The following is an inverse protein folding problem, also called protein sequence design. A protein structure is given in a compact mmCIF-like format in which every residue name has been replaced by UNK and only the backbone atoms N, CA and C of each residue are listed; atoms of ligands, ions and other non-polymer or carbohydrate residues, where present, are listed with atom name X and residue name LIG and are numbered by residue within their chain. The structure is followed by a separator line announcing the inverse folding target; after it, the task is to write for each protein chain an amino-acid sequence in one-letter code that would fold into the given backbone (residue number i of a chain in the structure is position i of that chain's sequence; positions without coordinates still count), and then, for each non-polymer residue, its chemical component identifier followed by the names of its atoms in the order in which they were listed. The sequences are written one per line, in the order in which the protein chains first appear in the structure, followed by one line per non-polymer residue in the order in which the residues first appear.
data_IF_225170118693
#
_entry.id   IF_225170118693
#
_cell.length_a   1.000
_cell.length_b   1.000
_cell.length_c   1.000
_cell.angle_alpha   90.00
_cell.angle_beta   90.00
_cell.angle_gamma   90.00
#
_symmetry.space_group_name_H-M   'P 1'
#
loop_
_entity.id
_entity.type
_entity.pdbx_description
1 polymer ?
#
# COMPACT_ATOMS: atom_id res chain seq x y z
N UNK A 1 -9.04 -31.76 13.69
CA UNK A 1 -7.57 -32.68 13.20
C UNK A 1 -6.19 -32.79 14.24
N UNK A 2 -5.99 -32.31 15.16
CA UNK A 2 -5.37 -32.48 15.98
C UNK A 2 -5.42 -33.89 16.84
N UNK A 3 -7.05 -34.19 17.23
CA UNK A 3 -7.34 -35.03 17.82
C UNK A 3 -7.70 -36.54 16.89
N UNK A 4 -6.88 -36.27 15.29
CA UNK A 4 -6.71 -37.21 14.52
C UNK A 4 -5.29 -37.65 14.11
N UNK A 5 -4.05 -37.17 15.08
CA UNK A 5 -2.87 -36.90 14.84
C UNK A 5 -2.39 -35.70 13.69
N UNK A 6 -2.96 -34.69 13.50
CA UNK A 6 -2.58 -34.08 12.58
C UNK A 6 -1.55 -33.09 13.46
N UNK A 7 -0.52 -32.54 12.48
CA UNK A 7 -0.18 -31.39 12.91
C UNK A 7 -0.79 -30.39 12.20
N UNK A 8 -0.60 -29.29 13.42
CA UNK A 8 -2.14 -28.07 13.11
C UNK A 8 -1.45 -27.07 13.31
N UNK A 9 -1.02 -25.93 11.89
CA UNK A 9 -0.65 -24.65 12.32
C UNK A 9 -1.39 -24.18 12.44
N UNK A 10 -2.22 -23.41 13.54
CA UNK A 10 -3.12 -22.21 13.80
C UNK A 10 -2.82 -21.12 14.53
N UNK A 11 -1.67 -19.97 13.91
CA UNK A 11 -1.12 -18.68 14.27
C UNK A 11 -2.65 -17.62 14.92
N UNK A 12 -2.27 -16.93 15.04
CA UNK A 12 -2.87 -15.28 15.30
C UNK A 12 -1.88 -14.48 15.06
N UNK A 13 -3.29 -13.70 14.14
CA UNK A 13 -2.51 -12.18 13.47
C UNK A 13 -3.09 -10.79 14.45
N UNK A 14 -2.42 -9.94 14.59
CA UNK A 14 -3.08 -8.52 15.16
C UNK A 14 -2.90 -7.42 14.07
N UNK A 15 -4.15 -7.25 13.37
CA UNK A 15 -3.93 -5.86 12.51
C UNK A 15 -3.82 -4.67 13.50
N UNK A 16 -2.76 -4.19 13.61
CA UNK A 16 -2.12 -3.41 14.52
C UNK A 16 -2.10 -1.88 13.91
N UNK A 17 -2.11 -2.02 12.85
CA UNK A 17 -1.95 0.02 12.46
C UNK A 17 -3.39 0.24 12.23
N UNK A 18 -3.92 2.12 12.79
CA UNK A 18 -4.51 2.14 11.97
C UNK A 18 -5.55 3.12 12.59
N UNK A 19 -6.86 4.16 12.57
CA UNK A 19 -7.63 5.00 12.98
C UNK A 19 -8.07 5.08 14.34
N UNK A 20 -8.74 4.25 14.86
CA UNK A 20 -8.50 3.77 16.06
C UNK A 20 -7.19 3.99 17.41
N UNK A 21 -6.75 3.38 16.78
CA UNK A 21 -5.27 3.71 17.79
C UNK A 21 -5.25 5.23 17.75
N UNK A 22 -4.29 5.84 16.67
CA UNK A 22 -4.35 6.72 16.05
C UNK A 22 -5.50 8.28 16.99
N UNK A 23 -6.70 7.97 16.91
CA UNK A 23 -7.14 8.74 17.35
C UNK A 23 -7.14 8.82 18.94
N UNK A 24 -7.19 7.53 19.75
CA UNK A 24 -6.87 7.39 20.90
C UNK A 24 -5.53 7.93 21.52
N UNK A 25 -4.73 8.11 20.94
CA UNK A 25 -3.43 8.40 20.99
C UNK A 25 -3.20 10.40 21.26
N UNK A 26 -4.34 10.84 19.94
CA UNK A 26 -4.89 12.07 20.17
C UNK A 26 -5.33 12.66 21.35
N UNK A 27 -6.52 11.64 21.70
CA UNK A 27 -7.32 12.45 23.03
C UNK A 27 -6.35 12.28 24.47
N UNK A 28 -5.63 10.82 24.60
CA UNK A 28 -4.94 10.75 26.00
C UNK A 28 -3.66 11.34 26.12
N UNK A 29 -3.24 11.33 24.93
CA UNK A 29 -1.43 11.47 24.70
C UNK A 29 -0.61 10.84 24.96
N UNK A 30 -0.86 9.15 24.82
CA UNK A 30 -0.46 8.16 24.54
C UNK A 30 0.26 7.52 23.46
N UNK A 31 1.36 6.96 22.99
CA UNK A 31 1.87 6.80 21.96
C UNK A 31 0.62 5.22 21.20
N UNK A 32 0.24 5.16 20.30
CA UNK A 32 -0.66 4.05 19.85
C UNK A 32 0.57 2.51 20.26
N UNK A 33 1.43 2.77 20.05
CA UNK A 33 2.46 1.23 20.52
C UNK A 33 1.94 0.36 22.00
N UNK A 34 2.11 1.66 23.13
CA UNK A 34 1.49 1.36 24.00
C UNK A 34 0.01 0.46 24.27
N UNK A 35 -0.82 1.13 23.56
CA UNK A 35 -2.44 0.88 23.68
C UNK A 35 -2.36 -0.26 22.72
N UNK A 36 -1.68 -0.46 21.96
CA UNK A 36 -1.94 -1.39 21.18
C UNK A 36 -0.94 -3.14 21.83
N UNK A 37 -0.12 -3.18 22.64
CA UNK A 37 0.36 -4.02 23.19
C UNK A 37 -0.77 -4.28 24.48
N UNK A 38 -1.27 -3.39 24.95
CA UNK A 38 -2.12 -3.63 25.92
C UNK A 38 -3.50 -4.19 25.65
N UNK A 39 -3.85 -3.55 24.75
CA UNK A 39 -4.86 -4.18 23.93
C UNK A 39 -4.56 -5.63 23.61
N UNK A 40 -3.69 -6.26 22.99
CA UNK A 40 -3.06 -7.65 22.21
C UNK A 40 -3.14 -8.44 23.56
N UNK A 41 -2.42 -7.84 24.64
CA UNK A 41 -2.59 -8.72 26.05
C UNK A 41 -3.96 -8.76 26.44
N UNK A 42 -4.59 -8.53 26.61
CA UNK A 42 -6.29 -8.41 26.85
C UNK A 42 -7.09 -9.28 25.47
N UNK A 43 -7.15 -9.10 24.59
CA UNK A 43 -7.71 -9.90 23.46
C UNK A 43 -6.94 -11.58 23.92
N UNK A 44 -5.61 -11.82 24.16
CA UNK A 44 -4.96 -12.90 24.14
C UNK A 44 -5.74 -13.57 25.16
N UNK A 45 -5.88 -12.75 26.61
CA UNK A 45 -6.44 -13.30 27.79
C UNK A 45 -7.61 -14.00 27.51
N UNK A 46 -8.74 -12.78 26.75
CA UNK A 46 -10.15 -13.14 26.09
C UNK A 46 -10.36 -14.61 25.42
N UNK A 47 -9.52 -14.44 24.17
CA UNK A 47 -9.43 -15.54 23.39
C UNK A 47 -8.70 -16.97 24.28
N UNK A 48 -7.93 -17.08 25.54
CA UNK A 48 -7.60 -18.53 26.28
C UNK A 48 -8.60 -18.37 26.97
N UNK A 49 -9.54 -17.50 27.53
CA UNK A 49 -10.86 -18.24 28.28
C UNK A 49 -11.48 -18.92 27.43
N UNK A 50 -11.83 -18.23 25.84
CA UNK A 50 -12.77 -19.14 25.06
C UNK A 50 -12.69 -20.26 25.13
N UNK A 51 -11.11 -21.11 25.09
CA UNK A 51 -10.49 -21.79 24.91
C UNK A 51 -10.11 -22.33 22.94
N UNK A 52 -9.57 -21.34 22.88
CA UNK A 52 -9.01 -21.78 21.37
C UNK A 52 -7.69 -22.12 21.62
N UNK A 53 -7.58 -22.94 20.72
CA UNK A 53 -6.08 -23.58 19.85
C UNK A 53 -5.18 -23.15 19.23
N UNK A 54 -5.16 -21.44 19.71
CA UNK A 54 -3.67 -20.73 18.69
C UNK A 54 -2.67 -21.35 19.31
N UNK A 55 -1.46 -21.06 18.25
CA UNK A 55 -0.18 -20.91 18.14
C UNK A 55 0.43 -20.03 18.86
N UNK A 56 0.34 -19.47 20.03
CA UNK A 56 0.93 -18.37 20.11
C UNK A 56 2.48 -17.77 20.02
N UNK A 57 2.93 -19.19 19.97
CA UNK A 57 4.81 -19.27 19.29
C UNK A 57 4.82 -18.03 18.42
N UNK A 58 3.73 -18.58 17.45
CA UNK A 58 3.64 -18.00 15.96
C UNK A 58 2.82 -17.16 15.63
N UNK A 59 2.54 -16.31 16.43
CA UNK A 59 1.78 -14.99 16.29
C UNK A 59 2.34 -13.61 15.71
N UNK A 60 1.63 -13.30 15.24
CA UNK A 60 2.22 -11.94 14.42
C UNK A 60 1.45 -10.67 14.40
N UNK A 61 2.33 -9.85 14.49
CA UNK A 61 1.58 -7.77 14.54
C UNK A 61 1.86 -7.53 13.24
N UNK A 62 1.04 -6.87 12.73
CA UNK A 62 1.52 -5.85 11.79
C UNK A 62 2.24 -4.58 11.74
N UNK A 63 2.17 -4.49 12.97
CA UNK A 63 3.38 -2.77 13.52
C UNK A 63 4.41 -3.49 13.93
N UNK A 64 4.77 -5.01 13.86
CA UNK A 64 5.85 -5.18 14.04
C UNK A 64 7.09 -4.97 12.94
N UNK A 65 8.24 -4.28 13.38
CA UNK A 65 8.92 -4.01 12.40
C UNK A 65 9.64 -5.16 11.82
N UNK A 66 9.60 -6.30 12.55
CA UNK A 66 10.22 -7.82 11.43
C UNK A 66 8.86 -8.03 10.63
N UNK A 67 8.03 -7.67 10.61
CA UNK A 67 6.93 -8.21 10.05
C UNK A 67 6.78 -7.19 8.92
N UNK A 68 6.44 -5.63 9.32
CA UNK A 68 6.60 -4.64 7.86
C UNK A 68 7.53 -4.31 6.94
N UNK A 69 8.32 -4.35 7.60
CA UNK A 69 9.87 -4.66 6.52
C UNK A 69 9.58 -5.74 5.27
N UNK A 70 8.96 -6.69 5.33
CA UNK A 70 8.20 -7.35 3.71
C UNK A 70 7.52 -6.88 3.14
N UNK A 71 6.98 -6.07 3.57
CA UNK A 71 5.72 -4.80 3.04
C UNK A 71 6.36 -3.81 1.93
N UNK A 72 7.15 -3.41 3.08
CA UNK A 72 8.24 -2.05 2.60
C UNK A 72 8.92 -2.83 1.67
N UNK A 73 9.53 -4.22 1.24
CA UNK A 73 10.26 -4.41 0.63
C UNK A 73 9.53 -5.19 -0.87
N UNK A 74 8.15 -5.82 -0.53
CA UNK A 74 7.11 -5.56 -1.73
C UNK A 74 7.13 -4.34 -2.50
N UNK A 75 6.90 -3.31 -1.67
CA UNK A 75 6.47 -1.98 -2.36
C UNK A 75 7.97 -1.37 -2.99
N UNK A 76 8.84 -1.54 -2.84
CA UNK A 76 10.40 -1.38 -3.39
C UNK A 76 10.37 -2.21 -4.47
N UNK A 77 10.13 -3.14 -4.63
CA UNK A 77 9.74 -4.50 -5.62
C UNK A 77 8.50 -3.89 -6.99
N UNK A 78 7.84 -3.40 -6.25
CA UNK A 78 6.59 -3.37 -7.06
C UNK A 78 7.13 -1.35 -7.43
N UNK A 79 8.08 -0.52 -6.92
CA UNK A 79 8.46 0.79 -6.78
C UNK A 79 9.30 0.66 -8.21
N UNK A 80 10.37 -0.61 -8.38
CA UNK A 80 11.23 -0.35 -9.32
C UNK A 80 11.66 -1.66 -10.29
N UNK A 81 9.56 -1.63 -10.83
CA UNK A 81 9.50 -2.48 -11.77
C UNK A 81 7.98 -1.95 -12.73
N UNK A 82 8.04 -2.11 -14.18
CA UNK A 82 6.79 -1.51 -14.91
C UNK A 82 6.36 -3.10 -15.34
N UNK A 83 4.79 -2.87 -15.69
CA UNK A 83 4.56 -4.03 -16.79
C UNK A 83 4.90 -4.01 -17.93
N UNK A 84 5.00 -4.97 -18.63
CA UNK A 84 6.09 -5.05 -20.04
C UNK A 84 4.68 -5.47 -20.56
N UNK A 85 3.80 -5.34 -21.63
CA UNK A 85 2.64 -5.00 -22.23
C UNK A 85 3.27 -6.70 -23.25
N UNK A 86 4.55 -6.87 -24.06
CA UNK A 86 4.65 -7.69 -24.31
C UNK A 86 5.08 -8.89 -24.05
N UNK A 87 5.56 -8.94 -22.89
CA UNK A 87 6.22 -10.46 -22.09
C UNK A 87 5.03 -10.80 -21.17
N UNK A 88 3.75 -9.37 -20.72
CA UNK A 88 2.86 -10.12 -19.94
C UNK A 88 3.32 -10.27 -18.46
N UNK A 89 4.53 -9.26 -18.11
CA UNK A 89 4.86 -9.84 -16.91
C UNK A 89 5.35 -8.17 -16.77
N UNK A 90 6.27 -8.04 -15.10
CA UNK A 90 6.55 -7.15 -14.85
C UNK A 90 8.04 -7.31 -14.90
N UNK A 91 8.63 -6.33 -15.18
CA UNK A 91 10.19 -6.06 -15.37
C UNK A 91 10.87 -5.15 -14.51
N UNK A 92 12.34 -5.08 -14.67
CA UNK A 92 13.28 -4.26 -13.62
C UNK A 92 12.84 -2.61 -14.26
N UNK A 93 12.46 -1.73 -13.34
CA UNK A 93 12.90 -0.89 -14.10
C UNK A 93 13.76 -0.26 -15.26
N UNK A 94 14.74 -0.62 -14.69
CA UNK A 94 16.03 0.27 -15.12
C UNK A 94 16.37 -0.79 -16.71
N UNK A 95 15.80 -1.68 -16.87
CA UNK A 95 15.52 -1.96 -18.47
C UNK A 95 14.82 -1.19 -19.28
N UNK A 96 13.60 -0.65 -18.11
CA UNK A 96 13.10 0.69 -19.01
C UNK A 96 14.02 1.73 -19.57
N UNK A 97 14.57 2.07 -18.74
CA UNK A 97 15.68 3.35 -18.37
C UNK A 97 16.71 2.98 -19.52
N UNK A 98 17.22 1.96 -19.79
CA UNK A 98 18.32 1.58 -20.79
C UNK A 98 17.41 1.46 -22.08
N UNK A 99 16.07 0.93 -22.03
CA UNK A 99 15.67 1.25 -23.89
C UNK A 99 15.11 2.97 -23.52
N UNK A 100 14.67 3.82 -23.21
CA UNK A 100 14.83 5.13 -23.24
C UNK A 100 16.26 5.84 -23.32
N UNK A 101 17.61 5.57 -22.77
CA UNK A 101 18.43 6.16 -23.31
C UNK A 101 18.82 5.34 -24.73
N UNK A 102 18.37 4.29 -25.50
CA UNK A 102 18.91 4.51 -26.40
C UNK A 102 18.00 4.50 -27.82
N UNK A 103 16.78 3.77 -27.33
CA UNK A 103 16.03 4.05 -28.17
C UNK A 103 14.62 4.98 -28.36
N UNK A 104 14.19 5.51 -27.18
CA UNK A 104 13.49 6.25 -26.41
C UNK A 104 12.11 5.91 -26.25
N UNK A 105 10.65 6.72 -26.73
CA UNK A 105 9.66 6.23 -26.12
C UNK A 105 8.78 6.64 -27.66
N UNK A 106 9.46 5.79 -28.75
CA UNK A 106 8.34 6.00 -29.94
C UNK A 106 7.06 4.84 -30.05
N UNK A 107 6.00 5.73 -30.67
CA UNK A 107 4.72 4.45 -30.86
C UNK A 107 5.56 3.57 -31.82
N UNK A 108 5.26 1.90 -31.48
CA UNK A 108 5.31 0.89 -32.79
C UNK A 108 3.47 1.46 -33.18
N UNK A 109 3.56 1.52 -34.79
CA UNK A 109 2.63 1.73 -35.24
C UNK A 109 1.78 0.13 -34.76
N UNK A 110 0.73 1.07 -33.66
CA UNK A 110 -0.54 0.13 -33.60
C UNK A 110 -0.27 0.26 -32.03
N UNK A 111 0.31 0.47 -31.13
CA UNK A 111 0.08 0.22 -29.75
C UNK A 111 0.01 1.76 -29.67
N UNK A 112 -1.00 2.18 -28.82
CA UNK A 112 -0.77 3.87 -28.17
C UNK A 112 0.12 3.80 -26.70
N UNK A 113 1.04 4.23 -26.81
CA UNK A 113 1.69 4.41 -25.48
C UNK A 113 1.37 5.65 -24.98
N UNK A 114 0.59 5.40 -23.81
CA UNK A 114 0.09 6.49 -22.91
C UNK A 114 1.05 7.45 -22.40
N UNK A 115 1.16 8.49 -22.84
CA UNK A 115 2.05 9.30 -22.42
C UNK A 115 3.03 9.99 -23.60
N UNK A 116 4.34 10.68 -22.95
CA UNK A 116 4.78 11.57 -24.09
C UNK A 116 5.76 10.70 -25.02
N UNK A 117 5.87 11.01 -26.01
CA UNK A 117 6.56 10.49 -27.04
C UNK A 117 8.26 11.08 -26.93
N UNK A 118 9.58 10.49 -27.09
CA UNK A 118 10.36 11.69 -26.80
C UNK A 118 11.45 10.66 -27.25
N UNK A 119 12.37 10.84 -28.03
CA UNK A 119 13.70 10.12 -28.80
C UNK A 119 15.01 9.92 -27.90
N UNK A 120 15.63 8.63 -28.19
CA UNK A 120 16.90 8.62 -27.11
C UNK A 120 17.49 9.93 -26.66
N UNK A 121 17.99 11.09 -27.50
CA UNK A 121 18.42 12.19 -27.17
C UNK A 121 17.59 13.16 -26.34
N UNK A 122 16.17 12.97 -26.85
CA UNK A 122 15.61 13.91 -26.04
C UNK A 122 15.42 13.28 -24.20
N UNK A 123 15.48 11.81 -24.07
CA UNK A 123 15.64 11.43 -23.19
C UNK A 123 16.92 11.62 -22.00
N UNK A 124 18.14 11.52 -22.92
CA UNK A 124 19.23 12.26 -22.45
C UNK A 124 19.32 13.61 -22.18
N UNK A 125 18.96 14.15 -22.67
CA UNK A 125 18.29 15.72 -22.06
C UNK A 125 17.84 16.65 -21.18
N UNK A 126 16.83 15.15 -20.94
CA UNK A 126 16.22 15.77 -19.78
C UNK A 126 16.79 15.57 -18.36
N UNK A 127 15.87 16.58 -17.62
CA UNK A 127 16.34 16.76 -16.40
C UNK A 127 16.25 15.23 -15.40
N UNK A 128 16.96 15.07 -14.28
CA UNK A 128 16.28 13.61 -13.44
C UNK A 128 14.99 13.84 -13.03
N UNK A 129 14.80 14.99 -12.98
CA UNK A 129 13.01 15.31 -12.20
C UNK A 129 12.44 14.51 -13.10
N UNK A 130 11.95 15.25 -14.45
CA UNK A 130 11.63 14.62 -15.88
C UNK A 130 11.66 13.28 -16.24
N UNK A 131 12.77 13.01 -16.22
CA UNK A 131 13.30 11.43 -16.52
C UNK A 131 11.96 10.61 -15.29
N UNK A 132 12.34 11.31 -13.76
CA UNK A 132 11.50 10.12 -12.70
C UNK A 132 9.81 10.61 -12.72
N UNK A 133 9.35 11.59 -13.41
CA UNK A 133 7.93 12.03 -13.77
C UNK A 133 7.35 10.91 -14.98
N UNK A 134 8.25 10.83 -16.01
CA UNK A 134 7.88 9.76 -16.98
C UNK A 134 7.96 8.54 -16.11
N UNK A 135 8.96 8.26 -15.72
CA UNK A 135 9.25 7.04 -15.17
C UNK A 135 7.50 6.44 -13.85
N UNK A 136 7.42 7.47 -13.48
CA UNK A 136 6.50 7.47 -12.34
C UNK A 136 5.04 6.35 -12.96
N UNK A 137 5.10 7.30 -14.21
CA UNK A 137 3.86 6.69 -15.14
C UNK A 137 3.82 5.36 -15.13
N UNK A 138 4.74 5.33 -15.36
CA UNK A 138 5.12 3.13 -15.75
C UNK A 138 5.46 2.49 -14.67
N UNK A 139 5.97 2.71 -13.47
CA UNK A 139 5.89 2.14 -12.28
C UNK A 139 5.02 1.31 -12.08
N UNK A 140 4.65 0.01 -11.40
CA UNK A 140 3.88 -0.55 -10.83
C UNK A 140 3.35 -0.14 -9.66
N UNK A 141 4.41 0.50 -8.48
CA UNK A 141 3.76 1.41 -7.69
C UNK A 141 4.17 2.84 -8.33
N UNK A 142 3.42 3.63 -7.84
CA UNK A 142 3.23 5.39 -8.66
C UNK A 142 2.25 6.06 -7.77
N UNK A 143 2.84 7.93 -7.65
CA UNK A 143 2.48 8.39 -6.75
C UNK A 143 1.91 9.60 -8.08
N UNK A 144 0.17 9.24 -7.40
CA UNK A 144 -0.07 10.49 -7.95
C UNK A 144 -1.14 12.22 -7.06
N UNK A 145 -1.45 12.89 -8.00
CA UNK A 145 -2.50 13.51 -7.18
C UNK A 145 -4.36 12.74 -7.43
N UNK A 146 -4.56 12.22 -6.21
CA UNK A 146 -6.11 11.98 -6.41
C UNK A 146 -7.03 12.07 -5.33
N UNK A 147 -8.29 12.49 -5.81
CA UNK A 147 -9.31 13.31 -4.85
C UNK A 147 -10.04 11.85 -3.42
N UNK A 148 -9.58 12.25 -2.68
CA UNK A 148 -9.41 11.83 -1.08
C UNK A 148 -10.86 12.13 -0.86
N UNK A 149 -11.31 11.53 0.52
CA UNK A 149 -12.39 11.52 2.11
C UNK A 149 -11.51 12.64 3.01
N UNK A 150 -11.38 13.66 3.22
CA UNK A 150 -10.62 14.34 3.72
C UNK A 150 -11.44 14.78 5.30
N UNK A 151 -10.71 14.33 6.58
CA UNK A 151 -11.98 14.84 8.04
C UNK A 151 -11.34 15.45 8.25
N UNK A 152 -11.35 17.35 8.88
CA UNK A 152 -10.32 18.32 9.13
C UNK A 152 -10.48 17.32 10.91
N UNK A 153 -11.59 17.60 11.12
CA UNK A 153 -11.72 17.35 12.74
C UNK A 153 -10.83 15.71 13.06
N UNK A 154 -10.92 14.71 12.04
CA UNK A 154 -9.84 13.56 12.71
C UNK A 154 -8.60 13.57 12.08
N UNK A 155 -8.17 14.80 11.05
CA UNK A 155 -6.76 14.97 10.67
C UNK A 155 -6.27 13.81 9.73
N UNK A 156 -7.17 13.61 8.81
CA UNK A 156 -7.04 12.19 7.88
C UNK A 156 -7.91 11.69 6.96
N UNK A 157 -7.07 10.92 6.34
CA UNK A 157 -7.90 10.60 5.02
C UNK A 157 -9.07 9.24 5.65
N UNK A 158 -10.16 9.26 4.72
CA UNK A 158 -11.03 8.26 5.64
C UNK A 158 -11.33 7.38 4.09
N UNK A 159 -11.47 6.05 4.54
CA UNK A 159 -12.02 5.08 3.41
C UNK A 159 -13.44 5.11 2.81
N UNK A 160 -13.87 4.61 1.80
CA UNK A 160 -15.46 5.00 1.37
C UNK A 160 -16.18 4.67 2.85
N UNK A 161 -16.11 3.23 3.18
CA UNK A 161 -16.83 2.98 3.76
C UNK A 161 -17.28 3.93 5.27
N UNK A 162 -16.33 4.46 5.42
CA UNK A 162 -15.69 5.38 6.88
C UNK A 162 -16.93 6.57 6.64
N UNK A 163 -17.40 6.72 5.38
CA UNK A 163 -18.11 7.84 5.38
C UNK A 163 -19.54 7.89 5.14
N UNK A 164 -20.63 8.16 5.88
CA UNK A 164 -22.00 7.92 5.89
C UNK A 164 -22.31 8.98 5.94
N UNK A 165 -23.27 9.27 4.59
CA UNK A 165 -24.15 10.21 4.70
C UNK A 165 -23.19 12.04 4.57
N UNK A 166 -22.14 11.69 4.10
CA UNK A 166 -20.95 12.92 4.24
C UNK A 166 -20.49 13.63 5.65
N UNK A 167 -20.92 12.60 6.33
CA UNK A 167 -19.83 12.66 7.74
C UNK A 167 -19.18 11.43 7.86
N UNK A 168 -18.34 11.33 9.12
CA UNK A 168 -17.04 10.51 9.15
C UNK A 168 -17.82 9.72 10.01
N UNK A 169 -18.00 8.36 10.44
CA UNK A 169 -18.48 7.03 11.11
C UNK A 169 -18.07 7.10 12.06
N UNK A 170 -17.02 7.81 12.56
CA UNK A 170 -16.75 8.34 14.25
C UNK A 170 -16.74 9.61 14.17
N UNK A 171 -16.98 9.74 14.87
CA UNK A 171 -17.68 11.20 15.42
C UNK A 171 -18.79 12.25 14.70
N UNK A 172 -19.01 11.47 13.98
CA UNK A 172 -20.15 12.35 12.55
C UNK A 172 -19.14 13.70 12.22
N UNK A 173 -17.97 14.03 12.37
CA UNK A 173 -17.44 14.93 11.66
C UNK A 173 -17.80 15.21 10.00
N UNK A 174 -18.23 16.69 9.63
CA UNK A 174 -17.72 16.61 8.14
C UNK A 174 -16.82 16.19 7.28
N UNK A 175 -17.42 16.15 6.03
CA UNK A 175 -16.07 15.11 5.40
C UNK A 175 -15.95 15.92 4.32
N UNK A 176 -14.60 16.30 3.30
CA UNK A 176 -15.00 17.05 2.23
C UNK A 176 -13.90 16.29 1.14
N UNK A 177 -13.98 16.66 0.09
CA UNK A 177 -13.24 16.01 -1.08
C UNK A 177 -11.72 17.06 -1.21
N UNK A 178 -10.97 15.82 -1.30
CA UNK A 178 -9.48 17.34 -1.59
C UNK A 178 -8.48 16.34 -1.97
N UNK A 179 -7.86 17.08 -3.12
CA UNK A 179 -6.42 16.11 -4.12
C UNK A 179 -5.98 16.64 -2.84
N UNK A 180 -4.83 15.24 -2.85
CA UNK A 180 -3.65 15.08 -2.05
C UNK A 180 -2.95 13.69 -2.95
N UNK A 181 -1.23 14.10 -2.92
CA UNK A 181 -0.48 13.26 -3.25
C UNK A 181 -0.49 11.80 -2.52
N UNK A 182 -1.22 11.13 -3.42
CA UNK A 182 -1.43 10.00 -2.79
C UNK A 182 -0.40 8.20 -3.32
N UNK A 183 -0.05 6.91 -2.84
CA UNK A 183 0.75 6.10 -3.42
C UNK A 183 -0.51 5.32 -4.36
N UNK A 184 -0.11 4.77 -5.34
CA UNK A 184 -1.21 3.52 -6.04
C UNK A 184 -0.77 2.65 -6.27
N UNK A 185 -1.18 1.60 -6.89
CA UNK A 185 0.09 0.19 -6.97
C UNK A 185 -1.20 -0.26 -8.89
N UNK A 186 -0.54 -0.69 -9.68
CA UNK A 186 -1.23 -1.14 -11.08
C UNK A 186 -1.33 -2.73 -10.74
N UNK A 187 -2.71 -2.79 -9.94
CA UNK A 187 -3.20 -3.97 -10.01
C UNK A 187 -3.65 -4.58 -11.18
N UNK A 188 -4.69 -3.92 -11.97
CA UNK A 188 -5.44 -3.87 -12.96
C UNK A 188 -4.65 -4.56 -13.83
N UNK A 189 -3.09 -4.24 -13.95
CA UNK A 189 -2.09 -4.48 -15.25
C UNK A 189 -2.60 -6.32 -15.02
N UNK A 190 -2.61 -6.86 -14.37
CA UNK A 190 -2.71 -8.38 -13.88
C UNK A 190 -4.17 -8.98 -14.66
N UNK A 191 -5.55 -8.26 -14.14
CA UNK A 191 -6.72 -8.63 -14.38
C UNK A 191 -6.68 -9.52 -15.68
N UNK A 192 -6.52 -9.64 -16.44
CA UNK A 192 -6.85 -10.46 -18.09
C UNK A 192 -5.84 -11.31 -17.58
N UNK A 193 -5.65 -12.25 -16.25
CA UNK A 193 -4.69 -13.61 -16.28
C UNK A 193 -5.40 -14.73 -15.86
#
# INVERSE_FOLDING_TARGET
KRLKGFNVLHPMGYDSFGLPAEQYALETGQHPAVTTEKNIATFRSQLDKIGFCFDWSREVRTSDPAYYKWTQWIFLQLFNSYFCNTEKKALPISLLIKKYETKGAMPKTGEPIPGKHFTADEWNGFTKQKQEEILMDRRLAFSKYGEVNWCEALGTVLANDEVVNGVSERGGHPVVKKKLRQWYLRITEYADR
#
